data_IF_451504088847
#
_entry.id   IF_451504088847
#
_cell.length_a   1.000
_cell.length_b   1.000
_cell.length_c   1.000
_cell.angle_alpha   90.00
_cell.angle_beta   90.00
_cell.angle_gamma   90.00
#
_symmetry.space_group_name_H-M   'P 1'
#
loop_
_entity.id
_entity.type
_entity.pdbx_description
1 polymer ?
#
# COMPACT_ATOMS: atom_id res chain seq x y z
N UNK A 1 -56.61 -4.81 -32.74
CA UNK A 1 -55.37 -5.02 -33.56
C UNK A 1 -54.67 -4.22 -32.13
N UNK A 2 -54.22 -4.82 -31.58
CA UNK A 2 -53.93 -4.33 -29.94
C UNK A 2 -52.02 -4.80 -29.83
N UNK A 3 -51.36 -3.53 -30.16
CA UNK A 3 -49.70 -3.48 -29.92
C UNK A 3 -49.64 -3.69 -28.65
N UNK A 4 -49.10 -4.97 -27.96
CA UNK A 4 -48.29 -5.42 -26.62
C UNK A 4 -46.91 -4.05 -26.96
N UNK A 5 -46.60 -3.53 -26.31
CA UNK A 5 -44.98 -3.37 -26.10
C UNK A 5 -44.50 -3.72 -25.18
N UNK A 6 -43.39 -4.22 -25.18
CA UNK A 6 -42.71 -5.30 -24.71
C UNK A 6 -41.29 -4.23 -23.90
N UNK A 7 -41.55 -3.89 -22.40
CA UNK A 7 -40.66 -3.62 -21.78
C UNK A 7 -39.73 -4.43 -21.62
N UNK A 8 -38.65 -4.34 -22.08
CA UNK A 8 -37.71 -5.64 -21.76
C UNK A 8 -36.51 -4.91 -20.80
N UNK A 9 -36.49 -5.30 -19.69
CA UNK A 9 -35.76 -5.48 -18.80
C UNK A 9 -33.97 -4.91 -19.37
N UNK A 10 -33.73 -3.92 -18.94
CA UNK A 10 -32.17 -3.60 -19.03
C UNK A 10 -31.67 -3.15 -17.29
N UNK A 11 -32.38 -3.84 -16.57
CA UNK A 11 -32.12 -3.02 -15.44
C UNK A 11 -31.12 -4.52 -14.39
N UNK A 12 -30.75 -5.42 -15.03
CA UNK A 12 -30.42 -6.67 -14.06
C UNK A 12 -28.98 -6.74 -14.43
N UNK A 13 -28.17 -5.86 -15.21
CA UNK A 13 -26.99 -6.41 -15.39
C UNK A 13 -25.62 -5.12 -15.13
N UNK A 14 -25.91 -4.39 -14.39
CA UNK A 14 -25.03 -2.90 -13.83
C UNK A 14 -24.68 -3.44 -12.37
N UNK A 15 -25.33 -4.62 -11.77
CA UNK A 15 -25.04 -4.48 -9.85
C UNK A 15 -23.57 -5.82 -9.85
N UNK A 16 -23.33 -6.61 -10.84
CA UNK A 16 -22.29 -7.73 -10.79
C UNK A 16 -21.16 -6.40 -11.22
N UNK A 17 -20.77 -5.69 -11.42
CA UNK A 17 -19.61 -4.55 -11.46
C UNK A 17 -19.23 -3.51 -10.99
N UNK A 18 -20.26 -3.46 -10.06
CA UNK A 18 -20.53 -2.61 -8.44
C UNK A 18 -19.35 -2.67 -7.34
N UNK A 19 -18.92 -3.81 -7.59
CA UNK A 19 -17.80 -4.66 -6.42
C UNK A 19 -16.50 -5.26 -6.61
N UNK A 20 -15.62 -4.13 -6.31
CA UNK A 20 -13.86 -5.14 -6.71
C UNK A 20 -13.85 -6.37 -6.40
N UNK A 21 -13.98 -7.91 -7.28
CA UNK A 21 -13.23 -9.01 -7.18
C UNK A 21 -12.15 -8.99 -6.09
N UNK A 22 -12.21 -10.25 -5.60
CA UNK A 22 -10.92 -10.72 -5.30
C UNK A 22 -10.12 -11.57 -6.44
N UNK A 23 -8.85 -10.78 -6.72
CA UNK A 23 -7.76 -11.29 -7.70
C UNK A 23 -6.89 -12.46 -6.98
N UNK A 24 -6.34 -11.92 -6.14
CA UNK A 24 -5.41 -13.09 -5.16
C UNK A 24 -6.22 -13.80 -4.48
N UNK A 25 -6.25 -15.00 -4.46
CA UNK A 25 -7.01 -16.10 -3.85
C UNK A 25 -6.27 -16.83 -3.15
N UNK A 26 -5.01 -17.10 -3.29
CA UNK A 26 -3.56 -17.72 -2.85
C UNK A 26 -3.00 -17.24 -1.59
N UNK A 27 -2.21 -16.36 -1.73
CA UNK A 27 -1.38 -15.48 -0.96
C UNK A 27 -2.13 -14.90 0.34
N UNK A 28 -3.54 -14.50 0.23
CA UNK A 28 -4.02 -13.51 1.18
C UNK A 28 -5.41 -14.54 1.64
N UNK A 29 -5.73 -14.02 3.11
CA UNK A 29 -6.97 -14.77 3.56
C UNK A 29 -8.06 -13.71 3.33
N UNK A 30 -9.13 -14.26 2.66
CA UNK A 30 -10.49 -13.61 2.31
C UNK A 30 -11.83 -14.53 3.18
N UNK A 31 -11.47 -15.33 3.95
CA UNK A 31 -12.63 -16.10 4.93
C UNK A 31 -12.14 -15.59 6.24
N UNK A 32 -13.79 -15.10 7.37
CA UNK A 32 -13.67 -14.32 8.46
C UNK A 32 -12.79 -15.20 9.64
N UNK A 33 -13.20 -16.24 10.05
CA UNK A 33 -12.62 -17.60 10.41
C UNK A 33 -11.40 -17.94 10.35
N UNK A 34 -10.88 -17.89 9.21
CA UNK A 34 -9.67 -18.25 8.88
C UNK A 34 -8.75 -16.94 9.23
N UNK A 35 -9.05 -15.81 8.56
CA UNK A 35 -8.29 -14.61 9.48
C UNK A 35 -8.09 -14.50 10.85
N UNK A 36 -9.14 -14.47 11.06
CA UNK A 36 -9.16 -14.92 13.08
C UNK A 36 -8.66 -15.91 13.90
N UNK A 37 -8.55 -17.16 12.90
CA UNK A 37 -7.48 -17.96 13.38
C UNK A 37 -5.94 -17.52 12.82
N UNK A 38 -5.61 -17.00 11.66
CA UNK A 38 -4.31 -16.17 11.19
C UNK A 38 -3.54 -15.64 12.32
N UNK A 39 -4.57 -14.33 12.74
CA UNK A 39 -4.29 -13.27 13.56
C UNK A 39 -4.01 -13.84 14.89
N UNK A 40 -5.02 -14.71 15.37
CA UNK A 40 -4.39 -15.11 16.60
C UNK A 40 -3.52 -16.34 16.75
N UNK A 41 -2.64 -17.27 15.91
CA UNK A 41 -1.28 -17.59 15.44
C UNK A 41 -0.55 -16.51 15.53
N UNK A 42 -0.68 -15.33 14.94
CA UNK A 42 0.53 -13.90 15.00
C UNK A 42 0.35 -14.11 16.34
N UNK A 43 -0.39 -13.38 17.14
CA UNK A 43 -0.66 -12.87 18.36
C UNK A 43 -0.08 -13.68 18.95
N UNK A 44 0.00 -15.10 18.99
CA UNK A 44 0.96 -16.04 20.03
C UNK A 44 1.86 -16.38 19.37
N UNK A 45 2.35 -15.82 18.73
CA UNK A 45 3.82 -16.15 18.21
C UNK A 45 4.44 -14.80 18.18
N UNK A 46 4.06 -13.70 18.54
CA UNK A 46 4.65 -12.42 18.64
C UNK A 46 4.45 -11.97 19.82
N UNK A 47 4.26 -12.25 21.14
CA UNK A 47 3.77 -11.98 22.28
C UNK A 47 4.33 -10.47 23.14
N UNK A 48 5.44 -10.15 22.50
CA UNK A 48 5.84 -9.05 23.04
C UNK A 48 5.80 -8.21 21.99
N UNK A 49 4.82 -8.01 20.79
CA UNK A 49 4.92 -6.99 20.02
C UNK A 49 3.41 -6.12 20.98
N UNK A 50 3.57 -5.12 20.78
CA UNK A 50 2.42 -4.04 21.39
C UNK A 50 1.97 -2.92 20.78
N UNK A 51 0.74 -2.76 20.36
CA UNK A 51 0.57 -1.01 20.13
C UNK A 51 1.94 -0.35 20.97
N UNK A 52 1.94 1.15 19.64
CA UNK A 52 2.91 2.22 20.33
C UNK A 52 1.89 2.90 20.88
N UNK A 53 2.32 4.16 21.83
CA UNK A 53 1.55 4.93 22.60
C UNK A 53 1.05 6.32 21.73
N UNK A 54 2.32 6.29 20.75
CA UNK A 54 2.32 7.58 19.32
C UNK A 54 0.82 7.40 18.67
N UNK A 55 0.61 8.30 18.11
CA UNK A 55 -0.44 7.99 17.65
C UNK A 55 -0.35 7.74 15.80
N UNK A 56 -0.51 7.01 15.30
CA UNK A 56 0.13 7.19 13.24
C UNK A 56 -0.51 7.83 12.64
N UNK A 57 -0.15 8.39 11.78
CA UNK A 57 -0.83 9.47 10.91
C UNK A 57 -0.65 8.74 9.28
N UNK A 58 0.11 7.95 9.37
CA UNK A 58 0.32 7.19 7.98
C UNK A 58 1.55 6.01 7.99
N UNK A 59 1.44 5.12 7.04
CA UNK A 59 2.66 3.88 7.46
C UNK A 59 3.50 3.44 6.01
N UNK A 60 3.86 2.80 6.06
CA UNK A 60 4.23 1.63 5.00
C UNK A 60 3.92 0.20 5.08
N UNK A 61 3.63 -0.41 4.60
CA UNK A 61 2.51 -1.94 4.68
C UNK A 61 3.12 -2.35 3.53
N UNK A 62 3.89 -3.71 3.52
CA UNK A 62 4.21 -4.83 2.83
C UNK A 62 3.12 -5.50 2.29
N UNK A 63 2.76 -6.11 1.20
CA UNK A 63 1.51 -6.44 0.62
C UNK A 63 2.17 -8.16 -0.36
N UNK A 64 3.45 -8.47 0.50
CA UNK A 64 3.24 -9.83 -0.31
C UNK A 64 2.70 -11.15 0.72
N UNK A 65 2.86 -12.34 0.14
CA UNK A 65 1.79 -13.91 0.48
C UNK A 65 1.54 -13.24 2.14
N UNK A 66 0.62 -14.11 2.79
CA UNK A 66 0.26 -13.84 3.96
C UNK A 66 1.32 -14.94 4.89
N UNK A 67 1.66 -15.81 4.46
CA UNK A 67 2.27 -17.04 4.73
C UNK A 67 3.94 -16.75 5.12
N UNK A 68 4.23 -15.67 4.36
CA UNK A 68 5.81 -14.97 4.40
C UNK A 68 5.69 -13.94 5.00
N UNK A 69 4.78 -12.90 4.99
CA UNK A 69 5.23 -11.88 5.30
C UNK A 69 4.25 -11.25 6.67
N UNK A 70 3.39 -12.23 6.94
CA UNK A 70 2.48 -12.06 8.23
C UNK A 70 3.16 -11.81 9.38
N UNK A 71 4.20 -11.88 9.81
CA UNK A 71 4.99 -11.43 10.62
C UNK A 71 5.50 -10.01 10.71
N UNK A 72 5.66 -9.78 9.42
CA UNK A 72 5.85 -8.35 9.14
C UNK A 72 4.79 -7.30 9.04
N UNK A 73 3.38 -7.61 8.52
CA UNK A 73 2.40 -7.11 8.84
C UNK A 73 1.57 -6.83 10.09
N UNK A 74 1.94 -7.36 11.23
CA UNK A 74 1.33 -7.99 12.45
C UNK A 74 1.58 -6.65 12.98
N UNK A 75 3.23 -6.22 13.65
CA UNK A 75 3.35 -4.86 14.44
C UNK A 75 2.38 -3.97 13.59
N UNK A 76 1.97 -3.83 12.65
CA UNK A 76 2.07 -2.25 12.20
C UNK A 76 0.29 -2.18 12.64
N UNK A 77 -0.84 -3.38 12.17
CA UNK A 77 -1.66 -2.93 11.79
C UNK A 77 -2.87 -2.89 13.03
N UNK A 78 -2.14 -2.84 14.28
CA UNK A 78 -2.74 -2.89 15.98
C UNK A 78 -2.62 -1.35 16.29
N UNK A 79 -2.11 -0.64 15.15
CA UNK A 79 -1.75 0.49 15.22
C UNK A 79 -2.63 1.31 15.09
N UNK A 80 -3.08 0.57 13.47
CA UNK A 80 -4.31 1.80 12.87
C UNK A 80 -5.38 1.64 12.92
N UNK A 81 -5.81 2.40 13.51
CA UNK A 81 -7.35 2.55 14.21
C UNK A 81 -8.37 3.59 13.70
N UNK A 82 -8.28 3.73 12.33
CA UNK A 82 -8.75 5.07 12.03
C UNK A 82 -10.35 4.54 11.08
N UNK A 83 -11.22 5.15 10.60
CA UNK A 83 -12.26 5.25 9.65
C UNK A 83 -12.00 5.16 8.50
N UNK A 84 -11.12 6.25 7.80
CA UNK A 84 -10.75 5.78 6.52
C UNK A 84 -9.68 6.39 6.21
N UNK A 85 -9.62 5.18 5.14
CA UNK A 85 -7.49 4.91 4.83
C UNK A 85 -7.58 5.19 3.61
N UNK A 86 -6.48 6.02 2.91
CA UNK A 86 -6.13 6.36 2.04
C UNK A 86 -4.96 5.79 1.33
N UNK A 87 -5.06 4.81 0.26
CA UNK A 87 -4.14 3.80 0.20
C UNK A 87 -3.40 4.29 -1.35
N UNK A 88 -1.97 4.42 -0.75
CA UNK A 88 -0.91 4.34 -2.51
C UNK A 88 -0.76 3.34 -2.48
N UNK A 89 -1.00 2.71 -3.79
CA UNK A 89 -0.92 1.15 -4.67
C UNK A 89 0.03 1.89 -5.34
N UNK A 90 0.77 -0.41 -5.76
CA UNK A 90 1.70 0.17 -6.96
C UNK A 90 1.10 -0.23 -7.97
N UNK A 91 1.44 0.29 -9.81
CA UNK A 91 1.44 0.02 -10.37
C UNK A 91 2.35 -1.68 -11.02
N UNK A 92 1.91 -2.53 -10.92
CA UNK A 92 2.44 -3.68 -11.21
C UNK A 92 3.26 -3.97 -12.68
N UNK A 93 3.61 -4.99 -13.41
CA UNK A 93 3.65 -5.37 -14.66
C UNK A 93 2.50 -6.08 -15.07
N UNK A 94 1.92 -6.46 -14.34
CA UNK A 94 -0.02 -6.84 -14.65
C UNK A 94 -0.38 -5.88 -15.69
N UNK A 95 -0.31 -5.03 -14.97
CA UNK A 95 -1.37 -3.49 -14.99
C UNK A 95 -0.69 -2.91 -16.32
N UNK A 96 0.43 -2.97 -16.43
CA UNK A 96 0.75 -2.04 -17.53
C UNK A 96 0.88 -2.84 -18.30
N UNK A 97 0.89 -4.12 -18.46
CA UNK A 97 0.61 -4.85 -19.62
C UNK A 97 -0.82 -4.90 -20.47
N UNK A 98 -1.29 -4.73 -19.28
CA UNK A 98 -3.00 -4.55 -19.88
C UNK A 98 -3.74 -3.32 -20.31
N UNK A 99 -2.96 -2.61 -19.42
CA UNK A 99 -3.40 -0.90 -19.81
C UNK A 99 -2.44 -0.35 -20.83
N UNK A 100 -1.36 -0.76 -21.37
CA UNK A 100 0.13 -0.27 -21.90
C UNK A 100 0.80 0.46 -20.85
N UNK A 101 1.58 1.29 -21.23
CA UNK A 101 2.73 1.61 -20.00
C UNK A 101 1.73 3.30 -19.88
N UNK A 102 1.15 3.40 -18.68
CA UNK A 102 0.86 4.32 -18.22
C UNK A 102 1.75 5.00 -17.48
N UNK A 103 1.93 6.43 -17.03
CA UNK A 103 2.65 7.01 -16.45
C UNK A 103 2.28 8.46 -16.61
N UNK A 104 2.79 9.38 -15.23
CA UNK A 104 2.28 10.47 -14.79
C UNK A 104 0.91 11.13 -14.52
N UNK A 105 0.48 10.10 -13.97
CA UNK A 105 -0.81 9.68 -13.68
C UNK A 105 -1.45 8.88 -12.17
N UNK A 106 -2.66 9.11 -11.72
CA UNK A 106 -3.01 8.51 -10.75
C UNK A 106 -4.09 7.37 -11.51
N UNK A 107 -4.31 6.29 -11.24
CA UNK A 107 -5.34 5.46 -11.52
C UNK A 107 -6.20 5.13 -10.22
N UNK A 108 -7.49 5.73 -10.80
CA UNK A 108 -8.85 5.34 -9.37
C UNK A 108 -9.41 4.47 -9.75
N UNK A 109 -10.58 3.95 -9.55
CA UNK A 109 -11.35 2.81 -9.89
C UNK A 109 -12.98 3.75 -9.87
N UNK A 110 -13.87 3.26 -10.04
CA UNK A 110 -15.30 3.43 -10.44
C UNK A 110 -16.06 2.27 -9.23
N UNK A 111 -15.44 1.32 -8.54
CA UNK A 111 -16.02 0.34 -7.82
C UNK A 111 -16.88 0.83 -6.62
N UNK A 112 -18.07 0.74 -6.55
CA UNK A 112 -18.56 1.37 -5.03
C UNK A 112 -18.06 0.18 -4.15
N UNK A 113 -17.65 -0.16 -4.03
CA UNK A 113 -16.99 -1.68 -2.89
C UNK A 113 -16.13 -2.46 -3.33
N UNK A 114 -15.55 -2.87 -2.06
CA UNK A 114 -14.44 -4.14 -2.48
C UNK A 114 -14.43 -5.21 -2.21
N UNK A 115 -14.35 -6.02 -2.18
CA UNK A 115 -14.33 -7.46 -1.13
C UNK A 115 -13.56 -8.08 -0.44
N UNK A 116 -13.88 -8.00 0.63
CA UNK A 116 -12.60 -8.31 2.30
C UNK A 116 -13.42 -9.75 2.64
N UNK A 117 -12.69 -10.02 3.92
CA UNK A 117 -12.75 -11.11 4.67
C UNK A 117 -13.77 -11.07 5.63
N UNK A 118 -14.55 -9.95 5.84
CA UNK A 118 -15.77 -10.03 6.58
C UNK A 118 -17.10 -8.80 6.11
N UNK A 119 -16.64 -9.17 4.91
CA UNK A 119 -17.43 -8.67 4.41
C UNK A 119 -17.15 -7.25 2.95
N UNK A 120 -18.02 -6.71 2.61
CA UNK A 120 -17.82 -5.63 2.02
C UNK A 120 -16.74 -4.60 2.33
N UNK A 121 -15.83 -4.07 1.57
CA UNK A 121 -15.53 -3.10 2.27
C UNK A 121 -16.29 -1.43 1.63
N UNK A 122 -16.37 -0.70 2.08
CA UNK A 122 -16.98 0.59 1.75
C UNK A 122 -16.07 1.60 1.03
N UNK A 123 -16.07 2.52 0.13
CA UNK A 123 -15.36 3.38 -0.89
C UNK A 123 -15.57 4.66 -0.14
N UNK A 124 -14.49 5.32 0.60
CA UNK A 124 -14.92 6.39 1.27
C UNK A 124 -15.31 7.73 -0.12
N UNK A 125 -15.96 8.67 0.31
CA UNK A 125 -16.53 9.68 -0.07
C UNK A 125 -14.99 10.62 -0.72
N UNK A 126 -14.09 10.58 -0.06
CA UNK A 126 -12.68 11.17 -0.86
C UNK A 126 -12.45 11.09 -1.95
N UNK A 127 -12.56 9.73 -2.66
CA UNK A 127 -12.41 9.31 -3.80
C UNK A 127 -13.02 10.00 -4.88
N UNK A 128 -14.64 10.30 -4.22
CA UNK A 128 -15.25 10.88 -5.74
C UNK A 128 -15.01 12.59 -5.36
N UNK A 129 -14.60 13.29 -4.03
CA UNK A 129 -14.26 14.51 -3.83
C UNK A 129 -13.30 14.77 -4.94
N UNK A 130 -11.97 13.65 -4.80
CA UNK A 130 -10.68 13.75 -5.60
C UNK A 130 -11.02 13.92 -7.18
N UNK A 131 -11.86 12.92 -7.72
CA UNK A 131 -12.33 12.70 -9.11
C UNK A 131 -12.81 14.27 -9.70
N UNK A 132 -13.96 15.16 -8.59
CA UNK A 132 -14.51 16.03 -8.89
C UNK A 132 -13.11 17.65 -9.26
N UNK A 133 -11.95 17.50 -8.39
CA UNK A 133 -11.60 18.52 -8.21
C UNK A 133 -10.07 18.21 -8.59
N UNK A 134 -9.49 17.36 -9.30
CA UNK A 134 -8.23 17.03 -9.54
C UNK A 134 -8.64 17.15 -10.94
N UNK A 135 -7.53 17.84 -11.94
CA UNK A 135 -7.58 17.80 -13.03
C UNK A 135 -7.54 16.33 -13.98
N UNK A 136 -8.51 16.55 -15.13
CA UNK A 136 -8.80 15.11 -15.80
C UNK A 136 -7.39 14.11 -16.17
N UNK A 137 -6.49 15.24 -16.67
CA UNK A 137 -4.93 15.45 -17.32
C UNK A 137 -4.10 14.44 -16.18
N UNK A 138 -4.50 14.27 -14.96
CA UNK A 138 -4.09 13.78 -13.57
C UNK A 138 -4.47 12.66 -13.24
N UNK A 139 -5.16 12.00 -13.89
CA UNK A 139 -5.76 10.56 -13.33
C UNK A 139 -6.91 9.98 -14.24
N UNK A 140 -6.34 8.56 -14.78
CA UNK A 140 -7.48 7.82 -14.98
C UNK A 140 -8.34 7.14 -14.25
N UNK A 141 -9.48 6.89 -15.01
CA UNK A 141 -10.15 5.63 -13.76
C UNK A 141 -10.32 4.39 -14.73
N UNK A 142 -9.70 3.48 -14.23
CA UNK A 142 -10.42 1.90 -14.69
C UNK A 142 -10.07 1.13 -13.63
N UNK A 143 -11.22 0.29 -13.52
CA UNK A 143 -11.82 -0.77 -12.93
C UNK A 143 -10.91 -1.74 -13.19
N UNK A 144 -10.62 -2.36 -14.30
CA UNK A 144 -9.90 -3.56 -15.26
C UNK A 144 -8.14 -3.30 -14.44
N UNK A 145 -8.02 -1.81 -13.95
CA UNK A 145 -6.50 -1.96 -13.70
C UNK A 145 -6.45 -2.46 -11.96
N UNK A 146 -7.69 -2.12 -11.07
CA UNK A 146 -7.79 -2.62 -9.74
C UNK A 146 -7.92 -3.75 -9.67
N UNK A 147 -8.70 -3.99 -10.63
CA UNK A 147 -9.79 -5.77 -10.29
C UNK A 147 -8.40 -6.69 -10.72
N UNK A 148 -7.22 -6.61 -11.31
CA UNK A 148 -5.63 -7.48 -11.31
C UNK A 148 -4.17 -6.58 -10.68
N UNK A 149 -4.91 -5.98 -10.22
CA UNK A 149 -3.45 -5.20 -8.67
C UNK A 149 -3.49 -5.65 -7.33
N UNK A 150 -2.80 -6.22 -7.18
CA UNK A 150 -3.15 -6.93 -5.82
C UNK A 150 -2.28 -5.99 -4.73
N UNK A 151 -1.51 -5.39 -5.09
CA UNK A 151 -1.23 -4.49 -3.67
C UNK A 151 -1.75 -3.19 -2.52
N UNK A 152 -2.66 -3.18 -3.14
CA UNK A 152 -4.10 -2.37 -2.18
C UNK A 152 -4.32 -3.53 -1.41
N UNK A 153 -5.16 -4.52 -2.38
CA UNK A 153 -6.15 -5.93 -1.85
C UNK A 153 -5.38 -6.55 -0.84
N UNK A 154 -4.08 -6.37 -0.76
CA UNK A 154 -3.19 -6.97 0.35
C UNK A 154 -3.67 -6.84 1.74
N UNK A 155 -4.13 -5.84 2.03
CA UNK A 155 -4.10 -4.79 3.19
C UNK A 155 -5.06 -4.65 3.57
N UNK A 156 -6.05 -4.72 2.75
CA UNK A 156 -8.00 -5.05 2.65
C UNK A 156 -8.18 -6.36 4.11
N UNK A 157 -7.54 -7.20 4.49
CA UNK A 157 -7.81 -8.23 5.19
C UNK A 157 -7.38 -7.73 6.49
N UNK A 158 -6.22 -6.98 6.66
CA UNK A 158 -5.71 -6.80 8.18
C UNK A 158 -6.42 -5.78 8.53
N UNK A 159 -6.56 -4.34 7.63
CA UNK A 159 -7.49 -3.38 7.93
C UNK A 159 -8.65 -3.96 7.90
N UNK A 160 -9.72 -4.49 7.87
CA UNK A 160 -10.78 -5.14 8.18
C UNK A 160 -10.64 -6.00 9.12
N UNK A 161 -9.60 -6.53 9.92
CA UNK A 161 -9.64 -7.20 10.91
C UNK A 161 -9.39 -6.74 12.31
N UNK A 162 -9.36 -4.73 12.19
CA UNK A 162 -9.02 -4.47 12.99
C UNK A 162 -10.08 -3.08 13.62
N UNK A 163 -10.76 -2.83 11.75
CA UNK A 163 -12.21 -2.24 11.70
C UNK A 163 -12.98 -2.49 10.66
N UNK A 164 -14.01 -3.14 11.15
CA UNK A 164 -14.99 -4.07 10.25
C UNK A 164 -15.52 -2.90 9.44
N UNK A 165 -15.92 -1.67 9.94
CA UNK A 165 -16.52 -0.80 9.25
C UNK A 165 -15.41 0.63 8.47
N UNK A 166 -14.32 0.30 8.10
CA UNK A 166 -13.35 0.93 7.22
C UNK A 166 -13.95 1.38 6.21
N UNK A 167 -13.19 2.62 5.58
CA UNK A 167 -13.40 2.83 4.34
C UNK A 167 -12.28 3.07 3.95
N UNK A 168 -12.40 3.26 2.43
CA UNK A 168 -10.43 3.13 1.72
C UNK A 168 -10.93 3.84 0.61
N UNK A 169 -9.84 4.91 0.00
CA UNK A 169 -9.63 5.47 -0.95
C UNK A 169 -8.46 4.91 -2.13
N UNK A 170 -9.07 3.81 -2.79
CA UNK A 170 -7.80 3.20 -3.20
C UNK A 170 -6.96 4.21 -4.28
N UNK A 171 -5.94 4.26 -4.81
CA UNK A 171 -4.94 5.00 -5.13
C UNK A 171 -3.70 4.17 -5.98
N UNK A 172 -3.90 4.29 -6.92
CA UNK A 172 -2.69 3.60 -7.73
C UNK A 172 -1.58 4.52 -8.26
N UNK A 173 -0.29 4.76 -7.87
CA UNK A 173 0.38 5.57 -8.13
C UNK A 173 1.80 5.21 -9.52
N UNK A 174 1.28 5.88 -10.73
CA UNK A 174 2.26 5.25 -11.95
C UNK A 174 3.57 5.90 -11.53
N UNK A 175 4.51 5.25 -12.63
CA UNK A 175 5.42 6.07 -13.01
C UNK A 175 6.07 7.33 -12.81
N UNK A 176 6.41 8.18 -12.65
CA UNK A 176 6.58 9.97 -12.98
C UNK A 176 8.01 10.40 -12.21
N UNK A 177 8.03 11.50 -13.12
CA UNK A 177 9.43 11.97 -12.67
C UNK A 177 9.24 12.95 -11.72
N UNK A 178 10.55 13.48 -10.61
CA UNK A 178 10.32 14.36 -9.46
C UNK A 178 9.54 15.32 -9.53
N UNK A 179 9.39 16.51 -10.62
CA UNK A 179 8.91 17.44 -11.00
C UNK A 179 7.26 16.92 -11.05
N UNK A 180 7.18 16.21 -11.64
CA UNK A 180 5.29 15.70 -11.93
C UNK A 180 4.82 15.20 -10.59
N UNK A 181 5.22 14.40 -9.51
CA UNK A 181 5.31 13.95 -8.53
C UNK A 181 5.01 15.20 -7.02
N UNK A 182 5.62 16.13 -7.91
CA UNK A 182 5.70 17.15 -6.30
C UNK A 182 4.09 18.13 -6.92
N UNK A 183 4.22 18.52 -8.26
CA UNK A 183 3.10 19.33 -8.64
C UNK A 183 1.72 18.30 -8.37
N UNK A 184 1.68 16.89 -8.95
CA UNK A 184 0.47 15.85 -8.44
C UNK A 184 0.29 16.31 -6.52
N UNK A 185 1.72 15.53 -6.16
CA UNK A 185 1.38 16.00 -4.45
C UNK A 185 0.81 16.69 -3.67
N UNK A 186 1.07 18.13 -4.47
CA UNK A 186 0.78 19.46 -3.60
C UNK A 186 -1.14 19.49 -4.27
N UNK A 187 -1.47 19.78 -5.44
CA UNK A 187 -2.45 19.57 -5.95
C UNK A 187 -3.39 18.10 -5.05
N UNK A 188 -3.38 16.89 -4.60
CA UNK A 188 -3.97 15.97 -4.04
C UNK A 188 -3.81 15.79 -2.81
N UNK A 189 -2.85 16.95 -2.04
CA UNK A 189 -2.77 17.55 -0.67
C UNK A 189 -3.71 18.01 -0.08
N UNK A 190 -3.89 19.39 -1.00
CA UNK A 190 -4.98 20.69 -0.50
C UNK A 190 -6.29 19.73 -0.75
N UNK A 191 -6.41 19.00 -2.09
CA UNK A 191 -8.04 18.06 -1.96
C UNK A 191 -8.43 18.02 -0.78
N UNK A 192 -7.31 16.92 -0.37
CA UNK A 192 -7.45 16.21 1.08
C UNK A 192 -8.03 17.04 1.93
N UNK A 193 -6.76 18.06 2.30
CA UNK A 193 -7.26 19.17 3.23
C UNK A 193 -8.85 19.60 3.32
N UNK A 194 -8.88 20.09 1.92
CA UNK A 194 -10.03 20.85 1.83
C UNK A 194 -11.38 19.68 2.12
N UNK A 195 -11.62 18.57 2.22
CA UNK A 195 -12.25 17.05 1.98
C UNK A 195 -12.07 16.68 3.74
N UNK A 196 -10.89 16.78 4.34
CA UNK A 196 -10.72 16.68 5.80
C UNK A 196 -11.75 17.95 6.37
N UNK A 197 -11.17 19.16 5.91
CA UNK A 197 -11.84 20.38 6.89
C UNK A 197 -13.59 20.67 6.57
N UNK A 198 -13.98 20.12 5.48
CA UNK A 198 -15.27 20.06 5.02
C UNK A 198 -16.30 18.88 6.03
N UNK A 199 -15.69 18.35 6.56
CA UNK A 199 -16.08 17.07 7.11
C UNK A 199 -15.73 17.11 8.68
N UNK A 200 -15.01 17.69 9.03
CA UNK A 200 -14.35 17.89 10.33
C UNK A 200 -13.22 16.73 9.99
N UNK A 201 -13.15 16.21 9.74
CA UNK A 201 -12.04 15.12 10.22
C UNK A 201 -10.33 15.44 10.43
N UNK A 202 -10.03 14.30 11.74
CA UNK A 202 -8.91 14.67 12.14
C UNK A 202 -7.47 13.69 11.10
N UNK A 203 -7.25 14.12 11.19
CA UNK A 203 -5.92 13.09 10.60
C UNK A 203 -5.13 11.93 11.81
N UNK A 204 -5.05 10.55 11.64
CA UNK A 204 -4.83 9.46 12.43
C UNK A 204 -5.94 9.29 13.16
N UNK A 205 -7.07 9.88 13.44
CA UNK A 205 -8.04 9.34 14.08
C UNK A 205 -9.34 8.53 13.49
N UNK A 206 -9.63 10.03 12.04
CA UNK A 206 -10.60 9.93 11.21
C UNK A 206 -9.67 9.55 9.93
N UNK A 207 -8.98 9.88 9.40
CA UNK A 207 -8.19 9.84 7.79
C UNK A 207 -6.56 9.46 8.45
N UNK A 208 -6.44 8.19 7.91
CA UNK A 208 -5.35 7.61 7.58
C UNK A 208 -4.35 7.48 6.13
N UNK A 209 -2.97 7.32 6.29
CA UNK A 209 -2.89 6.79 4.85
C UNK A 209 -2.11 6.21 5.02
N UNK A 210 -1.46 4.50 3.94
CA UNK A 210 -1.28 4.00 3.77
C UNK A 210 -0.33 3.29 2.24
N UNK A 211 1.21 3.46 2.66
CA UNK A 211 1.91 3.25 1.67
C UNK A 211 2.11 1.73 1.15
N UNK A 212 1.71 1.36 0.12
CA UNK A 212 1.81 -0.28 0.23
C UNK A 212 3.10 -0.74 -1.01
N UNK A 213 3.95 -1.32 -0.17
CA UNK A 213 5.61 -1.46 -0.51
C UNK A 213 6.28 -3.00 -0.51
N UNK A 214 6.63 -3.42 -0.88
CA UNK A 214 7.23 -4.47 -0.61
C UNK A 214 9.30 -4.24 -0.83
N UNK A 215 9.96 -4.33 -0.17
CA UNK A 215 11.52 -4.06 -0.80
C UNK A 215 12.55 -4.65 -1.85
N UNK A 216 13.32 -4.91 -1.63
CA UNK A 216 13.98 -5.38 -2.83
C UNK A 216 13.28 -6.69 -3.30
N UNK A 217 12.61 -6.68 -4.55
CA UNK A 217 12.99 -8.05 -5.52
C UNK A 217 14.20 -8.30 -6.01
N UNK A 218 14.73 -9.63 -5.51
CA UNK A 218 16.25 -9.90 -6.10
C UNK A 218 16.21 -11.29 -6.95
N UNK A 219 16.59 -11.67 -7.83
CA UNK A 219 17.44 -12.46 -8.66
C UNK A 219 16.99 -12.20 -9.96
N UNK A 220 17.22 -13.93 -10.77
CA UNK A 220 17.51 -13.97 -12.14
C UNK A 220 15.90 -13.36 -12.98
N UNK A 221 14.81 -13.50 -11.97
CA UNK A 221 13.45 -13.89 -12.26
C UNK A 221 12.65 -12.05 -12.20
N UNK A 222 13.36 -11.48 -11.40
CA UNK A 222 12.98 -9.75 -11.40
C UNK A 222 14.27 -8.64 -12.36
N UNK A 223 15.12 -9.62 -12.93
CA UNK A 223 16.29 -9.23 -13.67
C UNK A 223 17.00 -7.97 -12.90
N UNK A 224 17.01 -8.46 -11.38
CA UNK A 224 18.01 -7.22 -10.55
C UNK A 224 18.53 -8.30 -9.44
N UNK A 225 20.04 -8.36 -10.07
CA UNK A 225 21.63 -9.36 -9.21
C UNK A 225 21.93 -8.53 -9.34
N UNK A 226 22.31 -6.93 -8.58
CA UNK A 226 23.59 -6.73 -9.08
C UNK A 226 24.60 -7.29 -8.10
N UNK A 227 24.49 -7.92 -7.37
CA UNK A 227 25.54 -8.25 -6.04
C UNK A 227 25.80 -9.84 -6.42
N UNK A 228 25.16 -10.70 -7.62
CA UNK A 228 25.41 -11.72 -7.88
C UNK A 228 23.78 -12.79 -6.95
N UNK A 229 24.00 -13.92 -7.01
CA UNK A 229 22.79 -14.86 -6.78
C UNK A 229 23.16 -15.98 -5.56
N UNK A 230 23.62 -15.69 -4.87
CA UNK A 230 24.22 -16.61 -3.52
C UNK A 230 24.49 -15.37 -2.10
N UNK A 231 24.41 -16.30 -0.98
CA UNK A 231 24.28 -16.35 0.35
C UNK A 231 24.92 -14.69 1.12
N UNK A 232 26.17 -14.34 -0.04
CA UNK A 232 26.98 -13.19 -0.18
C UNK A 232 25.83 -11.55 -0.74
N UNK A 233 25.52 -12.19 -1.92
CA UNK A 233 24.65 -11.21 -2.63
C UNK A 233 23.49 -11.03 -1.76
N UNK A 234 22.66 -11.97 -1.35
CA UNK A 234 21.35 -11.45 -0.50
C UNK A 234 21.97 -10.48 0.82
N UNK A 235 23.14 -10.99 1.94
CA UNK A 235 23.39 -10.39 2.82
C UNK A 235 23.68 -8.70 2.18
N UNK A 236 24.67 -8.51 0.94
CA UNK A 236 24.91 -6.93 0.50
C UNK A 236 23.59 -6.71 0.56
N UNK A 237 22.13 -7.13 -0.18
CA UNK A 237 20.90 -6.46 -0.74
C UNK A 237 20.02 -5.91 0.17
N UNK A 238 19.82 -6.82 1.44
CA UNK A 238 19.62 -6.91 2.58
C UNK A 238 20.03 -6.07 3.73
N UNK A 239 21.64 -5.66 3.71
CA UNK A 239 22.43 -4.41 4.54
C UNK A 239 21.99 -3.03 3.37
N UNK A 240 21.90 -3.27 2.29
CA UNK A 240 21.36 -2.22 1.32
C UNK A 240 20.21 -1.18 1.75
N UNK A 241 18.98 -2.30 1.82
CA UNK A 241 17.48 -1.99 2.49
C UNK A 241 17.36 -1.51 3.89
N UNK A 242 18.34 -2.14 4.38
CA UNK A 242 18.34 -1.35 6.29
C UNK A 242 18.78 -0.22 6.11
N UNK A 243 19.58 0.09 5.25
CA UNK A 243 20.54 1.40 5.30
C UNK A 243 19.54 2.31 5.01
N UNK A 244 18.91 1.96 3.64
CA UNK A 244 18.02 3.09 3.05
C UNK A 244 17.12 3.41 4.11
N UNK A 245 16.32 2.62 4.71
CA UNK A 245 15.44 2.31 5.96
C UNK A 245 15.65 3.29 6.75
N UNK A 246 16.96 3.19 7.49
CA UNK A 246 17.27 3.98 8.52
C UNK A 246 17.48 5.36 8.54
N UNK A 247 18.09 4.87 7.16
CA UNK A 247 18.78 6.79 6.98
C UNK A 247 17.88 7.43 6.46
N UNK A 248 16.90 7.26 5.32
CA UNK A 248 15.77 8.34 5.23
C UNK A 248 14.53 7.82 5.46
N UNK A 249 13.92 7.09 6.01
CA UNK A 249 12.59 6.67 6.34
C UNK A 249 12.45 6.61 8.16
N UNK A 250 13.35 6.20 9.28
CA UNK A 250 13.31 6.49 10.46
C UNK A 250 13.54 7.91 11.06
N UNK A 251 13.33 8.13 12.42
CA UNK A 251 13.54 9.42 12.98
C UNK A 251 12.56 10.58 12.03
N UNK A 252 13.15 12.10 12.13
CA UNK A 252 12.41 12.95 11.34
C UNK A 252 12.92 12.92 9.97
N UNK A 253 11.59 12.90 9.63
CA UNK A 253 11.30 13.33 8.10
C UNK A 253 11.04 14.59 7.76
N UNK A 254 12.28 15.06 6.92
CA UNK A 254 12.06 15.88 6.10
C UNK A 254 12.04 16.00 4.37
N UNK A 255 11.45 17.42 4.03
CA UNK A 255 11.74 17.42 2.43
C UNK A 255 12.76 16.55 2.05
N UNK A 256 14.03 17.02 2.73
CA UNK A 256 15.58 16.57 2.06
C UNK A 256 15.56 15.19 2.09
N UNK A 257 15.22 14.18 3.39
CA UNK A 257 14.86 13.09 3.56
C UNK A 257 13.88 12.43 2.31
N UNK A 258 13.15 12.86 1.67
CA UNK A 258 11.84 12.55 1.03
C UNK A 258 12.68 12.32 -0.47
N UNK A 259 12.97 13.74 -0.51
CA UNK A 259 13.99 13.66 -1.81
C UNK A 259 15.50 12.63 -1.74
N UNK A 260 15.90 12.51 -0.69
CA UNK A 260 17.22 11.22 -0.59
C UNK A 260 16.58 9.96 -0.72
N UNK A 261 15.41 9.77 -0.33
CA UNK A 261 14.71 8.53 -0.56
C UNK A 261 14.92 8.64 -1.97
N UNK A 262 13.88 9.17 -2.69
CA UNK A 262 14.03 9.19 -4.36
C UNK A 262 14.69 9.03 -4.37
N UNK A 263 16.57 9.48 -4.26
CA UNK A 263 17.61 9.35 -5.29
C UNK A 263 18.02 7.80 -5.15
N UNK A 264 18.17 7.31 -3.87
CA UNK A 264 18.26 5.94 -3.34
C UNK A 264 17.03 4.65 -3.79
N UNK A 265 15.84 5.13 -4.33
CA UNK A 265 14.94 3.85 -4.54
C UNK A 265 14.40 4.26 -5.77
N UNK A 266 14.44 5.47 -6.63
CA UNK A 266 14.04 5.63 -7.78
C UNK A 266 14.76 5.11 -9.15
N UNK A 267 14.30 4.26 -9.93
CA UNK A 267 15.41 4.21 -11.07
C UNK A 267 16.42 5.06 -11.65
N UNK A 268 17.78 4.55 -11.60
CA UNK A 268 18.86 5.54 -11.75
C UNK A 268 19.71 4.62 -12.78
N UNK A 269 19.56 5.08 -14.19
CA UNK A 269 20.81 3.92 -14.94
C UNK A 269 22.55 4.26 -14.71
N UNK A 270 22.35 5.38 -13.70
CA UNK A 270 23.99 5.42 -13.43
C UNK A 270 24.58 4.22 -12.38
N UNK A 271 23.52 3.85 -11.50
CA UNK A 271 23.34 3.21 -10.12
C UNK A 271 22.66 2.25 -10.62
N UNK A 272 23.66 1.23 -10.90
CA UNK A 272 22.78 -0.59 -10.67
C UNK A 272 22.79 -1.12 -9.33
N UNK A 273 23.30 -0.51 -8.85
CA UNK A 273 23.01 -0.99 -6.93
C UNK A 273 21.92 -0.43 -6.45
N UNK A 274 20.91 0.53 -7.01
CA UNK A 274 19.23 0.36 -6.66
C UNK A 274 18.64 -0.19 -5.94
N UNK A 275 17.95 -0.73 -5.62
CA UNK A 275 16.97 -1.70 -5.43
C UNK A 275 16.01 -1.72 -6.25
N UNK A 276 15.32 -2.91 -6.33
CA UNK A 276 13.85 -2.73 -6.65
C UNK A 276 12.81 -2.94 -6.20
N UNK A 277 12.66 -2.22 -5.58
CA UNK A 277 11.37 -1.73 -4.84
C UNK A 277 10.37 -1.85 -5.32
N UNK A 278 9.20 -2.49 -5.46
CA UNK A 278 7.94 -2.42 -6.19
C UNK A 278 7.18 -0.93 -5.52
N UNK A 279 6.82 -0.26 -4.21
CA UNK A 279 6.66 0.65 -4.24
C UNK A 279 7.09 2.21 -3.67
N UNK A 280 8.35 1.78 -4.73
CA UNK A 280 9.09 2.96 -5.05
C UNK A 280 8.33 4.57 -5.40
N UNK A 281 7.44 4.33 -6.30
CA UNK A 281 7.02 5.75 -6.58
C UNK A 281 5.55 6.09 -6.13
N UNK A 282 4.75 5.05 -4.81
CA UNK A 282 3.97 5.19 -3.77
C UNK A 282 4.71 5.52 -2.42
N UNK A 283 5.41 5.10 -2.32
CA UNK A 283 6.78 5.60 -1.33
C UNK A 283 7.17 7.02 -1.07
N UNK A 284 7.58 7.68 -2.80
CA UNK A 284 8.19 9.23 -2.94
C UNK A 284 7.10 9.97 -3.05
N UNK A 285 5.71 9.56 -3.81
CA UNK A 285 5.04 10.09 -4.13
C UNK A 285 3.63 10.87 -2.36
N UNK A 286 3.65 9.18 -1.94
CA UNK A 286 2.91 8.89 -0.47
C UNK A 286 3.27 10.13 0.27
N UNK A 287 4.66 9.76 0.67
CA UNK A 287 5.53 10.86 1.63
C UNK A 287 5.56 12.25 1.30
N UNK A 288 5.63 12.56 0.15
CA UNK A 288 5.13 14.13 0.04
C UNK A 288 3.94 14.62 0.10
N UNK A 289 2.92 13.59 -0.23
CA UNK A 289 1.43 14.04 -0.05
C UNK A 289 1.04 14.34 1.17
N UNK A 290 1.53 13.30 2.28
CA UNK A 290 1.40 13.52 3.50
C UNK A 290 1.99 14.37 4.26
N UNK A 291 3.43 14.41 3.76
CA UNK A 291 3.94 16.10 4.66
C UNK A 291 3.31 17.29 4.40
N UNK A 292 2.75 17.54 3.57
CA UNK A 292 2.17 18.77 2.60
C UNK A 292 0.43 18.51 4.00
N UNK A 293 -0.08 17.45 3.61
CA UNK A 293 -1.35 17.32 4.57
C UNK A 293 -1.32 17.34 5.75
N UNK A 294 -0.55 17.15 6.36
CA UNK A 294 -0.09 17.42 7.70
C UNK A 294 0.99 18.49 8.40
N UNK A 295 1.53 19.45 7.04
CA UNK A 295 1.64 20.60 6.92
C UNK A 295 3.48 20.68 8.07
N UNK A 296 4.00 19.37 7.46
CA UNK A 296 5.06 19.76 8.14
C UNK A 296 5.96 20.76 8.61
N UNK A 297 6.35 21.53 9.32
CA UNK A 297 6.99 22.37 10.09
C UNK A 297 7.88 22.40 10.92
N UNK A 298 8.53 23.34 11.43
CA UNK A 298 10.24 22.77 12.10
C UNK A 298 9.51 22.69 13.54
N UNK A 299 7.97 23.18 13.83
CA UNK A 299 7.17 22.69 15.16
C UNK A 299 6.12 21.53 15.05
N UNK A 300 5.76 20.85 13.77
CA UNK A 300 5.11 20.00 13.75
C UNK A 300 5.95 18.61 12.65
N UNK A 301 6.29 18.07 13.25
CA UNK A 301 7.32 17.09 12.57
C UNK A 301 6.53 16.06 12.62
N UNK A 302 7.16 15.12 11.39
CA UNK A 302 6.63 13.80 10.82
C UNK A 302 7.85 13.28 11.30
N UNK A 303 7.82 12.28 12.24
CA UNK A 303 8.83 10.77 12.64
C UNK A 303 8.55 9.35 12.23
N UNK A 304 9.39 8.77 11.28
CA UNK A 304 9.36 7.65 11.10
C UNK A 304 9.44 6.39 12.34
N UNK A 305 8.93 5.58 12.62
CA UNK A 305 9.58 4.12 13.19
C UNK A 305 9.57 3.18 12.65
N UNK A 306 10.51 2.29 11.91
CA UNK A 306 10.36 0.81 11.69
C UNK A 306 9.77 0.05 12.79
N UNK A 307 8.83 -0.48 12.76
CA UNK A 307 8.46 -1.95 13.09
C UNK A 307 8.91 -3.31 12.82
N UNK A 308 9.24 -3.63 11.87
CA UNK A 308 10.04 -4.81 11.34
C UNK A 308 10.43 -4.63 9.77
N UNK A 309 11.94 -4.88 9.50
CA UNK A 309 12.36 -5.25 7.88
C UNK A 309 12.62 -7.08 8.30
N UNK A 310 12.30 -7.64 7.30
CA UNK A 310 12.67 -9.01 7.71
C UNK A 310 12.68 -9.20 5.88
N UNK A 311 12.76 -11.02 5.60
CA UNK A 311 12.75 -10.84 3.89
C UNK A 311 12.61 -12.65 3.95
N UNK A 312 12.03 -12.92 2.80
CA UNK A 312 12.04 -14.17 2.69
C UNK A 312 12.80 -15.62 3.38
N UNK A 313 14.20 -15.47 3.20
CA UNK A 313 14.92 -16.76 3.90
C UNK A 313 15.37 -16.26 5.58
N UNK A 314 14.72 -14.87 6.08
CA UNK A 314 14.72 -14.38 7.62
C UNK A 314 13.33 -15.18 8.03
N UNK A 315 12.42 -15.07 7.56
CA UNK A 315 10.98 -15.39 7.93
C UNK A 315 10.10 -17.01 7.46
N UNK A 316 11.39 -17.47 6.70
CA UNK A 316 10.41 -18.71 5.97
C UNK A 316 9.22 -18.46 5.49
N UNK A 317 8.60 -19.72 5.57
CA UNK A 317 6.86 -20.01 5.78
C UNK A 317 6.44 -19.89 6.87
N UNK A 318 5.23 -19.71 7.42
CA UNK A 318 4.82 -19.58 8.62
C UNK A 318 3.86 -20.73 8.38
N UNK A 319 3.81 -21.85 9.64
CA UNK A 319 3.39 -22.84 10.03
C UNK A 319 2.52 -22.90 9.93
N UNK A 320 1.38 -21.93 9.74
CA UNK A 320 0.10 -22.10 9.33
C UNK A 320 -0.83 -23.10 8.74
N UNK A 321 -1.48 -24.00 9.78
CA UNK A 321 -2.44 -24.90 8.71
C UNK A 321 -3.60 -24.98 8.63
N UNK A 322 -4.43 -25.29 7.44
CA UNK A 322 -5.87 -25.32 7.90
C UNK A 322 -6.57 -23.79 7.55
N UNK A 323 -6.24 -23.49 6.64
CA UNK A 323 -6.31 -22.50 5.99
C UNK A 323 -6.20 -22.74 4.74
N UNK A 324 -7.12 -21.84 3.67
CA UNK A 324 -6.96 -21.58 2.19
C UNK A 324 -6.02 -21.10 1.58
N UNK A 325 -5.03 -20.55 2.33
CA UNK A 325 -3.88 -19.79 2.12
C UNK A 325 -2.72 -20.44 1.49
N UNK A 326 -2.18 -19.73 0.65
CA UNK A 326 -1.03 -20.51 -0.14
C UNK A 326 0.03 -19.85 -0.02
N UNK A 327 1.01 -19.98 -1.44
CA UNK A 327 2.22 -19.32 -1.38
C UNK A 327 2.52 -18.97 -3.15
N UNK A 328 2.29 -17.87 -3.56
CA UNK A 328 2.47 -17.58 -5.14
C UNK A 328 3.64 -17.72 -5.95
N UNK A 329 4.96 -18.05 -4.96
CA UNK A 329 6.39 -18.56 -5.15
C UNK A 329 6.92 -18.89 -4.47
N UNK A 330 7.91 -19.60 -4.95
CA UNK A 330 8.81 -20.42 -4.16
C UNK A 330 10.11 -19.35 -4.25
N UNK A 331 10.36 -19.31 -3.01
CA UNK A 331 11.51 -18.52 -3.20
C UNK A 331 13.17 -19.01 -2.54
N UNK A 332 14.29 -18.70 -3.80
CA UNK A 332 15.39 -19.23 -3.72
C UNK A 332 16.53 -18.20 -4.43
N UNK A 333 17.92 -18.10 -3.92
CA UNK A 333 18.59 -16.90 -4.14
C UNK A 333 18.78 -16.45 -5.94
N UNK A 334 17.92 -17.16 -6.56
CA UNK A 334 17.08 -16.51 -8.08
C UNK A 334 16.05 -15.61 -8.01
N UNK A 335 15.31 -15.75 -7.08
CA UNK A 335 14.09 -15.47 -7.13
C UNK A 335 13.75 -14.97 -5.14
N UNK A 336 13.68 -13.84 -4.66
CA UNK A 336 13.82 -13.87 -3.35
C UNK A 336 12.82 -12.35 -3.09
N UNK A 337 12.46 -11.57 -2.20
CA UNK A 337 11.80 -10.38 -1.69
C UNK A 337 11.89 -10.21 0.17
N UNK A 338 12.39 -8.71 0.22
CA UNK A 338 12.94 -7.91 1.01
C UNK A 338 11.30 -7.24 2.02
N UNK A 339 10.98 -7.44 3.02
CA UNK A 339 9.54 -6.30 3.72
C UNK A 339 9.89 -5.97 4.69
N UNK A 340 9.60 -4.75 4.46
CA UNK A 340 8.96 -3.90 6.46
C UNK A 340 8.06 -3.27 6.15
N UNK A 341 7.67 -2.87 7.54
CA UNK A 341 6.84 -2.00 7.81
C UNK A 341 7.15 -0.99 8.95
N UNK A 342 6.71 0.34 8.59
CA UNK A 342 7.15 1.44 9.21
C UNK A 342 5.79 2.31 9.27
N UNK A 343 5.65 3.05 10.54
CA UNK A 343 4.71 4.10 11.01
C UNK A 343 5.38 5.61 10.92
N UNK A 344 4.24 6.20 10.61
CA UNK A 344 4.53 7.78 10.85
C UNK A 344 3.85 8.45 11.58
N UNK A 345 4.26 9.08 12.72
CA UNK A 345 3.27 10.07 13.63
C UNK A 345 4.07 11.41 13.70
N UNK A 346 3.28 12.31 14.41
CA UNK A 346 3.67 13.59 14.50
C UNK A 346 3.95 14.22 16.19
N UNK A 347 5.23 14.58 16.06
CA UNK A 347 5.70 14.93 17.00
C UNK A 347 5.56 16.56 17.45
N UNK A 348 4.95 16.98 18.07
CA UNK A 348 4.82 18.39 18.51
C UNK A 348 5.90 18.81 19.59
N UNK A 349 6.94 19.47 19.19
CA UNK A 349 8.27 20.11 19.87
C UNK A 349 7.49 21.08 20.79
N UNK A 350 7.10 20.47 22.07
CA UNK A 350 7.10 21.26 23.18
C UNK A 350 7.79 22.28 23.84
#
# INVERSE_FOLDING_TARGET
MTLSTSISTFAQIQDSESIRPIRDSIGFCWNAEEMNYFMKFLSTNNPDVKPIPQKLVAAISVHDDYLYAGNVYYPLYQNIKTKEVVIFGVTHGSVRKELGPQSNVLILDDYTKWQGPYGEVEISPLREFIKSKLPKDNFIVSNKAHSIEHSIEALIPFLQYYNRDIKITPIMVTQMPMEKMEDLSNRLSDIINEYAKSKNLKLGEDIFFLISNDANHYGEDFSNSPYGMDANAHKLATENDVRIINQDLVNKISNEKIYQTAKDILPDSSNKFTPLWCGRYPIVFGLMTISKVVKVTDDNVLFGKLFKYSDTFTEKVLPVKNTSMGLTAVFSYKHWCGWFTEGFFLNKNN
#
